data_IF_927222251126
#
_entry.id   IF_927222251126
#
_cell.length_a   1.000
_cell.length_b   1.000
_cell.length_c   1.000
_cell.angle_alpha   90.00
_cell.angle_beta   90.00
_cell.angle_gamma   90.00
#
_symmetry.space_group_name_H-M   'P 1'
#
loop_
_entity.id
_entity.type
_entity.pdbx_description
1 polymer ?
#
# COMPACT_ATOMS: atom_id res chain seq x y z
N UNK A 1 11.32 14.38 14.90
CA UNK A 1 10.14 13.21 15.08
C UNK A 1 10.59 12.44 13.69
N UNK A 2 10.48 11.24 14.20
CA UNK A 2 10.34 10.05 13.34
C UNK A 2 9.08 9.40 13.06
N UNK A 3 8.73 9.21 11.77
CA UNK A 3 8.00 9.00 11.07
C UNK A 3 7.89 7.45 10.39
N UNK A 4 7.04 6.82 10.62
CA UNK A 4 6.65 5.67 9.71
C UNK A 4 5.23 5.78 8.62
N UNK A 5 5.52 5.53 7.56
CA UNK A 5 4.38 5.47 6.62
C UNK A 5 4.40 3.73 5.89
N UNK A 6 2.91 3.21 6.77
CA UNK A 6 2.78 2.11 5.96
C UNK A 6 1.96 2.19 4.76
N UNK A 7 2.48 1.48 3.32
CA UNK A 7 1.45 1.26 2.52
C UNK A 7 1.04 -0.05 2.23
N UNK A 8 -0.35 0.34 1.56
CA UNK A 8 -0.80 -1.13 1.20
C UNK A 8 -0.63 -1.00 -0.42
N UNK A 9 -1.11 -1.90 -1.49
CA UNK A 9 -0.94 -1.64 -2.90
C UNK A 9 -1.97 -1.79 -3.56
N UNK A 10 -2.29 -3.25 -3.73
CA UNK A 10 -3.84 -4.07 -4.38
C UNK A 10 -4.49 -2.92 -3.80
N UNK A 11 -5.48 -2.18 -5.08
CA UNK A 11 -6.42 -1.07 -4.91
C UNK A 11 -5.74 -0.07 -4.32
N UNK A 12 -5.13 0.68 -3.43
CA UNK A 12 -4.08 1.48 -3.03
C UNK A 12 -3.64 1.80 -3.88
N UNK A 13 -2.44 1.75 -4.70
CA UNK A 13 -0.99 2.18 -5.50
C UNK A 13 -1.41 1.98 -6.41
N UNK A 14 -2.20 0.65 -6.77
CA UNK A 14 -2.26 -0.11 -8.20
C UNK A 14 -3.59 -1.06 -8.41
N UNK A 15 -3.71 -0.99 -9.73
CA UNK A 15 -4.92 -2.24 -9.91
C UNK A 15 -4.46 -3.06 -10.73
N UNK A 16 -4.39 -4.73 -10.13
CA UNK A 16 -4.32 -5.74 -10.73
C UNK A 16 -5.48 -5.92 -11.89
N UNK A 17 -5.54 -6.20 -13.29
CA UNK A 17 -6.82 -6.85 -13.91
C UNK A 17 -6.02 -7.84 -15.34
N UNK A 18 -6.76 -9.14 -15.01
CA UNK A 18 -6.81 -10.17 -16.09
C UNK A 18 -8.33 -9.11 -17.45
N UNK A 19 -8.26 -7.95 -17.22
CA UNK A 19 -9.08 -7.15 -18.43
C UNK A 19 -7.97 -6.57 -19.26
N UNK A 20 -7.86 -6.69 -20.42
CA UNK A 20 -7.26 -5.94 -20.85
C UNK A 20 -7.61 -4.53 -21.44
N UNK A 21 -6.63 -3.80 -21.56
CA UNK A 21 -6.90 -2.31 -22.36
C UNK A 21 -7.85 -1.35 -21.17
N UNK A 22 -7.47 -0.97 -19.64
CA UNK A 22 -8.17 0.05 -18.74
C UNK A 22 -7.84 1.07 -19.81
N UNK A 23 -8.49 2.46 -19.19
CA UNK A 23 -7.95 3.49 -19.54
C UNK A 23 -7.14 4.34 -19.05
N UNK A 24 -6.69 3.61 -17.50
CA UNK A 24 -5.45 3.90 -17.32
C UNK A 24 -4.17 3.72 -17.89
N UNK A 25 -2.57 4.28 -17.12
CA UNK A 25 -1.60 3.24 -17.85
C UNK A 25 -1.32 2.44 -17.14
N UNK A 26 -0.57 1.20 -18.05
CA UNK A 26 0.02 0.29 -17.92
C UNK A 26 1.13 0.12 -16.72
N UNK A 27 1.81 0.10 -15.57
CA UNK A 27 2.73 -0.22 -14.76
C UNK A 27 3.31 -1.31 -15.19
N UNK A 28 3.24 -2.49 -15.19
CA UNK A 28 3.69 -3.72 -16.03
C UNK A 28 2.99 -4.85 -16.59
N UNK A 29 2.84 -6.04 -17.10
CA UNK A 29 2.67 -7.29 -17.48
C UNK A 29 3.34 -8.24 -16.23
N UNK A 30 2.46 -8.70 -15.23
CA UNK A 30 2.98 -9.64 -14.45
C UNK A 30 2.94 -11.07 -15.01
N UNK A 31 2.36 -11.33 -15.41
CA UNK A 31 1.78 -12.48 -16.62
C UNK A 31 1.29 -12.08 -17.68
N UNK A 32 1.19 -13.53 -18.54
CA UNK A 32 0.00 -13.53 -19.70
C UNK A 32 -1.45 -13.42 -19.32
N UNK A 33 -1.59 -13.58 -18.23
CA UNK A 33 -3.21 -13.33 -17.76
C UNK A 33 -3.36 -11.88 -16.66
N UNK A 34 -2.02 -11.01 -16.56
CA UNK A 34 -2.60 -9.87 -15.20
C UNK A 34 -1.52 -9.25 -15.98
N UNK A 35 -2.56 -8.00 -15.83
CA UNK A 35 -1.23 -6.50 -15.79
C UNK A 35 -1.55 -6.04 -14.80
N UNK A 36 -1.03 -5.01 -14.37
CA UNK A 36 -0.87 -4.49 -13.51
C UNK A 36 -0.42 -2.46 -13.94
N UNK A 37 -2.03 -1.81 -13.33
CA UNK A 37 -2.22 -0.55 -13.41
C UNK A 37 -1.58 0.20 -12.41
N UNK A 38 -0.98 1.58 -13.08
CA UNK A 38 -0.79 2.59 -11.77
C UNK A 38 -2.26 2.94 -11.85
N UNK A 39 -2.15 3.61 -10.62
CA UNK A 39 -3.15 4.69 -10.13
C UNK A 39 -2.33 5.76 -10.04
N UNK A 40 -3.70 6.69 -10.51
CA UNK A 40 -2.62 8.30 -10.96
C UNK A 40 -2.17 8.70 -10.15
N UNK A 41 -0.99 9.72 -10.28
CA UNK A 41 -0.49 10.39 -8.72
C UNK A 41 0.06 9.44 -8.14
N UNK A 42 0.36 8.22 -8.08
CA UNK A 42 1.47 6.92 -7.67
C UNK A 42 2.74 7.91 -7.40
N UNK A 43 2.88 8.39 -8.19
CA UNK A 43 4.66 8.32 -8.22
C UNK A 43 4.80 10.12 -7.26
N UNK A 44 4.35 10.97 -8.20
CA UNK A 44 3.80 12.03 -6.76
C UNK A 44 3.82 11.88 -5.14
N UNK A 45 2.56 11.04 -5.24
CA UNK A 45 2.24 10.45 -3.94
C UNK A 45 3.70 9.34 -3.14
N UNK A 46 4.22 8.60 -3.73
CA UNK A 46 5.34 7.61 -3.33
C UNK A 46 6.64 8.98 -2.86
N UNK A 47 7.06 9.99 -4.26
CA UNK A 47 7.81 10.77 -3.04
C UNK A 47 7.37 11.77 -2.74
N UNK A 48 6.33 11.93 -2.38
CA UNK A 48 5.53 12.85 -0.86
C UNK A 48 6.26 11.65 0.61
N UNK A 49 5.55 10.28 0.15
CA UNK A 49 6.32 9.70 1.25
C UNK A 49 7.25 9.73 1.92
N UNK A 50 8.32 9.47 0.71
CA UNK A 50 9.79 9.61 0.95
C UNK A 50 10.51 11.12 1.52
N UNK A 51 9.58 11.69 1.47
CA UNK A 51 10.29 13.12 2.14
C UNK A 51 9.56 13.23 3.86
N UNK A 52 8.48 12.50 3.62
CA UNK A 52 7.73 12.76 5.30
C UNK A 52 7.82 11.75 5.84
N UNK A 53 8.65 10.54 5.63
CA UNK A 53 9.03 9.64 6.46
C UNK A 53 9.81 8.06 6.26
N UNK A 54 10.31 7.05 6.71
CA UNK A 54 10.38 5.71 6.43
C UNK A 54 9.14 5.34 5.87
N UNK A 55 9.56 4.32 5.00
CA UNK A 55 8.04 3.77 4.29
C UNK A 55 8.12 2.13 4.37
N UNK A 56 7.47 1.66 4.94
CA UNK A 56 7.10 -0.38 5.45
C UNK A 56 5.65 -0.32 4.31
N UNK A 57 5.67 -1.81 3.45
CA UNK A 57 5.06 -2.39 2.58
C UNK A 57 4.38 -3.21 3.24
N UNK A 58 2.93 -3.24 3.77
CA UNK A 58 1.92 -4.28 4.45
C UNK A 58 0.67 -4.70 3.69
N UNK A 59 1.33 -5.29 2.72
CA UNK A 59 -0.24 -6.27 1.37
C UNK A 59 -0.50 -7.57 1.68
N UNK A 60 -1.55 -8.08 1.28
CA UNK A 60 -2.01 -9.43 1.02
C UNK A 60 -1.48 -9.85 0.09
N UNK A 61 -1.04 -9.35 -0.88
CA UNK A 61 -0.38 -9.70 -2.05
C UNK A 61 0.76 -10.97 -1.69
N UNK A 62 0.92 -11.66 -2.58
CA UNK A 62 2.41 -12.83 -2.87
C UNK A 62 3.81 -12.04 -2.27
N UNK A 63 4.61 -12.09 -2.04
CA UNK A 63 5.74 -11.51 -1.69
C UNK A 63 6.76 -11.48 -3.61
N UNK A 64 6.48 -11.80 -4.39
CA UNK A 64 7.08 -12.13 -5.46
C UNK A 64 6.80 -10.47 -6.37
N UNK A 65 5.28 -10.75 -6.00
CA UNK A 65 4.10 -9.94 -6.86
C UNK A 65 4.50 -8.22 -6.23
N UNK A 66 4.45 -8.41 -4.65
CA UNK A 66 4.81 -6.96 -4.49
C UNK A 66 6.44 -6.62 -4.18
N UNK A 67 7.01 -7.70 -4.25
CA UNK A 67 8.75 -6.96 -4.56
C UNK A 67 8.52 -6.40 -6.15
N UNK A 68 7.86 -6.98 -7.27
CA UNK A 68 8.21 -6.82 -8.36
C UNK A 68 6.99 -5.06 -8.47
N UNK A 69 6.01 -4.31 -7.67
CA UNK A 69 5.29 -3.70 -7.99
C UNK A 69 6.32 -2.54 -7.33
N UNK A 70 6.98 -2.68 -6.18
CA UNK A 70 7.92 -1.92 -5.20
C UNK A 70 9.28 -1.61 -6.58
N UNK A 71 9.30 -2.43 -6.74
CA UNK A 71 10.41 -1.96 -7.77
C UNK A 71 10.08 -0.93 -8.87
N UNK A 72 9.22 -1.36 -9.52
CA UNK A 72 8.40 -0.50 -10.95
C UNK A 72 7.93 0.53 -10.03
N UNK A 73 7.17 0.98 -8.94
CA UNK A 73 7.05 2.40 -8.20
C UNK A 73 8.24 2.67 -7.52
N UNK A 74 9.33 2.56 -7.47
CA UNK A 74 10.64 2.89 -6.61
C UNK A 74 10.58 3.14 -5.60
N UNK A 75 9.44 1.94 -5.09
CA UNK A 75 9.30 1.84 -3.65
C UNK A 75 10.66 1.08 -3.30
N UNK A 76 11.37 1.85 -1.81
CA UNK A 76 12.21 1.58 -1.21
C UNK A 76 11.92 0.63 0.28
N UNK A 77 11.11 -0.17 0.49
CA UNK A 77 10.47 -0.31 2.13
C UNK A 77 11.91 -0.56 3.04
N UNK A 78 11.76 -0.01 4.58
CA UNK A 78 12.46 -0.74 5.02
C UNK A 78 12.14 -2.03 5.68
N UNK A 79 10.63 -2.46 5.38
CA UNK A 79 10.05 -3.96 5.42
C UNK A 79 8.80 -4.00 4.24
N UNK A 80 9.15 -5.25 3.96
CA UNK A 80 7.78 -5.79 2.50
C UNK A 80 7.08 -6.76 3.73
N UNK A 81 6.15 -6.60 4.22
CA UNK A 81 4.86 -7.37 4.65
C UNK A 81 4.21 -8.31 3.93
N UNK A 82 4.26 -9.10 3.19
CA UNK A 82 3.08 -9.89 2.24
C UNK A 82 2.18 -10.74 3.08
N UNK A 83 1.60 -11.42 2.18
CA UNK A 83 0.19 -12.22 2.54
C UNK A 83 1.15 -13.22 3.76
N UNK A 84 1.90 -13.69 3.71
CA UNK A 84 2.87 -14.84 4.74
C UNK A 84 3.16 -14.42 6.05
N UNK A 85 2.98 -12.69 5.81
CA UNK A 85 3.42 -12.08 7.02
C UNK A 85 1.40 -11.46 8.18
N UNK A 86 0.81 -12.33 6.89
CA UNK A 86 -0.61 -11.76 7.64
C UNK A 86 -1.41 -12.65 8.32
N UNK A 87 -1.65 -12.28 9.72
CA UNK A 87 -2.36 -13.09 10.54
C UNK A 87 -4.10 -13.65 9.71
N UNK A 88 -4.11 -14.84 9.90
CA UNK A 88 -5.99 -15.29 8.98
C UNK A 88 -6.71 -15.91 10.17
N UNK A 89 -7.81 -14.73 10.42
CA UNK A 89 -8.99 -15.14 11.47
C UNK A 89 -10.17 -14.99 10.08
N UNK A 90 -11.06 -15.86 10.73
CA UNK A 90 -12.22 -16.09 10.06
C UNK A 90 -12.04 -16.32 8.59
N UNK A 91 -11.00 -16.61 7.86
CA UNK A 91 -11.06 -17.13 6.57
C UNK A 91 -10.19 -15.16 5.69
N UNK A 92 -10.44 -14.66 6.83
CA UNK A 92 -9.48 -13.31 6.20
C UNK A 92 -8.27 -12.73 6.50
N UNK A 93 -7.48 -12.41 5.76
CA UNK A 93 -6.19 -11.68 6.09
C UNK A 93 -5.96 -10.76 6.88
N UNK A 94 -5.15 -10.20 7.97
CA UNK A 94 -5.41 -9.11 8.79
C UNK A 94 -4.06 -8.70 9.23
N UNK A 95 -3.62 -7.54 8.93
CA UNK A 95 -2.32 -6.61 8.71
C UNK A 95 -2.47 -6.38 10.85
N UNK A 96 -1.24 -6.13 11.37
CA UNK A 96 -0.49 -5.83 12.53
C UNK A 96 0.18 -4.80 12.16
N UNK A 97 0.37 -3.57 13.24
CA UNK A 97 1.57 -2.96 13.29
C UNK A 97 2.09 -3.58 14.17
N UNK A 98 3.24 -3.83 14.13
CA UNK A 98 4.96 -4.30 14.94
C UNK A 98 5.08 -3.49 16.18
N UNK A 99 5.08 -4.42 17.31
CA UNK A 99 5.39 -3.34 18.36
C UNK A 99 6.72 -2.89 18.47
N UNK A 100 7.52 -3.34 17.46
CA UNK A 100 8.99 -2.35 17.22
C UNK A 100 8.66 -0.95 16.69
N UNK A 101 7.94 -0.79 15.60
CA UNK A 101 7.49 0.47 15.10
C UNK A 101 7.13 1.10 16.14
N UNK A 102 5.98 0.85 17.09
CA UNK A 102 5.48 1.75 18.18
C UNK A 102 6.64 2.13 19.64
N UNK A 103 7.59 1.55 19.46
CA UNK A 103 8.81 2.01 20.32
C UNK A 103 9.90 2.32 19.33
N UNK A 104 9.99 2.58 18.45
CA UNK A 104 10.67 3.35 17.23
C UNK A 104 10.30 4.40 16.67
N UNK A 105 9.04 4.88 16.31
CA UNK A 105 8.36 5.56 15.41
C UNK A 105 7.92 6.82 16.35
N UNK A 106 7.44 8.41 16.42
CA UNK A 106 6.82 8.91 17.18
C UNK A 106 5.24 8.99 16.44
N UNK A 107 4.97 8.70 15.26
CA UNK A 107 3.90 8.14 14.65
C UNK A 107 4.07 7.75 12.80
N UNK A 108 2.62 6.67 13.29
CA UNK A 108 2.77 5.76 12.42
C UNK A 108 1.54 5.98 11.02
N UNK A 109 1.67 6.30 10.15
CA UNK A 109 0.35 6.72 9.34
C UNK A 109 -0.06 5.41 8.51
N UNK A 110 -0.97 4.57 8.04
CA UNK A 110 -1.36 3.60 7.50
C UNK A 110 -2.09 4.27 6.00
N UNK A 111 -1.41 4.00 4.97
CA UNK A 111 -2.63 4.40 3.96
C UNK A 111 -3.13 3.05 3.06
N UNK A 112 -4.32 2.60 2.93
CA UNK A 112 -4.83 1.13 2.83
C UNK A 112 -6.21 1.56 2.58
N UNK A 113 -6.87 0.88 1.28
CA UNK A 113 -8.30 0.93 0.71
C UNK A 113 -9.23 -0.22 1.19
N UNK A 114 -8.70 -0.81 2.34
CA UNK A 114 -9.14 -1.85 3.42
C UNK A 114 -9.01 -1.71 4.97
N UNK A 115 -9.36 -0.33 5.57
CA UNK A 115 -9.17 -0.18 6.50
C UNK A 115 -9.77 -0.90 7.81
N UNK A 116 -10.82 -1.64 7.28
CA UNK A 116 -11.26 -2.97 8.67
C UNK A 116 -9.92 -3.94 8.84
N UNK A 117 -9.12 -4.12 7.75
CA UNK A 117 -8.34 -5.56 8.19
C UNK A 117 -6.97 -4.93 9.29
N UNK A 118 -7.14 -4.10 9.46
CA UNK A 118 -5.85 -3.35 10.51
C UNK A 118 -6.38 -3.62 11.89
N UNK A 119 -5.65 -4.68 13.08
CA UNK A 119 -5.83 -4.85 14.16
C UNK A 119 -4.76 -3.51 14.61
N UNK A 120 -5.12 -2.39 15.44
CA UNK A 120 -4.78 -1.63 15.84
C UNK A 120 -4.63 -1.89 17.43
N UNK A 121 -4.67 -2.47 18.01
CA UNK A 121 -4.56 -2.61 19.57
C UNK A 121 -3.82 -1.77 20.99
N UNK A 122 -4.90 -0.34 20.44
CA UNK A 122 -4.69 0.07 21.27
C UNK A 122 -3.34 1.51 21.16
N UNK A 123 -2.91 1.81 19.48
CA UNK A 123 -1.84 2.38 18.91
C UNK A 123 -2.23 3.61 19.08
N UNK A 124 -1.95 4.38 19.72
CA UNK A 124 -2.61 6.17 19.93
C UNK A 124 -1.56 6.86 18.69
N UNK A 125 -0.34 6.19 18.65
CA UNK A 125 0.40 6.86 17.37
C UNK A 125 0.05 6.58 16.10
N UNK A 126 -0.69 5.53 15.83
CA UNK A 126 -1.16 4.90 14.63
C UNK A 126 -2.69 6.00 14.32
N UNK A 127 -2.04 6.47 12.49
CA UNK A 127 -3.21 6.81 12.05
C UNK A 127 -3.68 6.09 10.80
N UNK A 128 -5.09 5.65 10.33
CA UNK A 128 -4.93 4.49 9.34
C UNK A 128 -5.96 6.14 8.59
N UNK A 129 -5.53 6.18 7.64
CA UNK A 129 -5.88 6.72 6.16
C UNK A 129 -6.70 5.71 4.94
N UNK A 130 -7.91 5.72 5.00
CA UNK A 130 -8.54 4.72 4.22
C UNK A 130 -8.89 5.55 2.74
N UNK A 131 -8.38 5.28 1.97
CA UNK A 131 -8.31 5.69 0.25
C UNK A 131 -9.47 4.69 -0.44
N UNK A 132 -10.51 5.10 -1.35
CA UNK A 132 -11.29 4.68 -2.11
C UNK A 132 -10.50 3.48 -3.13
N UNK A 133 -11.26 1.93 -2.99
CA UNK A 133 -10.45 1.63 -3.87
C UNK A 133 -10.53 1.40 -5.29
N UNK A 134 -9.41 1.73 -5.83
CA UNK A 134 -8.98 1.88 -7.07
C UNK A 134 -9.12 0.76 -8.06
N UNK A 135 -9.79 1.10 -9.60
CA UNK A 135 -10.79 0.16 -10.39
C UNK A 135 -10.25 0.41 -11.97
N UNK A 136 -9.08 0.92 -11.81
CA UNK A 136 -8.42 1.65 -13.48
C UNK A 136 -9.26 2.72 -14.08
N UNK A 137 -9.57 3.73 -12.54
CA UNK A 137 -10.42 4.66 -13.43
C UNK A 137 -9.03 5.95 -13.67
N UNK A 138 -9.06 6.83 -14.99
CA UNK A 138 -8.02 7.87 -15.06
C UNK A 138 -7.99 8.54 -14.59
N UNK A 139 -9.61 9.47 -14.29
CA UNK A 139 -9.34 10.42 -13.44
C UNK A 139 -9.94 10.06 -11.76
N UNK A 140 -9.44 9.23 -10.95
CA UNK A 140 -9.37 8.59 -9.73
C UNK A 140 -8.25 9.97 -9.40
N UNK A 141 -8.67 10.53 -8.34
CA UNK A 141 -7.44 12.28 -7.52
C UNK A 141 -7.36 11.58 -6.04
N UNK A 142 -8.01 10.16 -5.57
CA UNK A 142 -7.89 9.85 -4.55
C UNK A 142 -6.42 10.33 -3.48
N UNK A 143 -4.90 9.95 -4.48
CA UNK A 143 -4.09 10.24 -3.44
C UNK A 143 -3.45 11.62 -3.90
N UNK A 144 -4.17 12.28 -4.18
CA UNK A 144 -3.90 13.72 -4.02
C UNK A 144 -3.86 14.88 -3.38
N UNK A 145 -4.66 14.05 -2.25
CA UNK A 145 -5.52 14.91 -0.83
C UNK A 145 -5.10 14.15 0.42
N UNK A 146 -3.74 13.08 0.09
CA UNK A 146 -3.76 12.55 1.35
C UNK A 146 -2.46 13.49 1.95
N UNK A 147 -2.82 13.85 3.15
CA UNK A 147 -1.50 14.32 4.02
C UNK A 147 -0.87 13.38 5.19
N UNK A 148 0.05 14.07 5.01
CA UNK A 148 1.39 12.72 5.79
C UNK A 148 2.07 13.56 6.97
#
# INVERSE_FOLDING_TARGET
>A
MKKLIILDLDNTLIYASAKPNLSTNILFHFSIHLTVYERPYVYEFIKKCKISGDISVHTTAELKYAQSICEHLDIQPIELLSRSDCFIYGGMYHKIVSDYYLDVYDSITIVDDQPEVWILNNCDKCRIIGVPAFKGCVDDDALLGIEL
#
